data_IF_227097730227
#
_entry.id   IF_227097730227
#
_cell.length_a   1.000
_cell.length_b   1.000
_cell.length_c   1.000
_cell.angle_alpha   90.00
_cell.angle_beta   90.00
_cell.angle_gamma   90.00
#
_symmetry.space_group_name_H-M   'P 1'
#
loop_
_entity.id
_entity.type
_entity.pdbx_description
1 polymer ?
#
# COMPACT_ATOMS: atom_id res chain seq x y z
N UNK A 1 2.09 32.15 4.81
CA UNK A 1 2.59 33.45 5.47
C UNK A 1 1.86 32.66 6.36
N UNK A 2 2.21 33.53 8.38
CA UNK A 2 1.64 32.70 9.06
C UNK A 2 1.24 34.42 9.80
N UNK A 3 -0.55 34.03 10.47
CA UNK A 3 -0.93 34.90 10.70
C UNK A 3 -1.54 34.51 12.33
N UNK A 4 -1.34 35.20 13.54
CA UNK A 4 -1.74 34.80 14.37
C UNK A 4 -3.13 35.85 14.52
N UNK A 5 -4.25 34.90 14.95
CA UNK A 5 -5.91 35.99 15.12
C UNK A 5 -6.23 35.56 15.93
N UNK A 6 -6.72 36.56 17.28
CA UNK A 6 -7.90 36.17 18.05
C UNK A 6 -8.97 36.25 17.76
N UNK A 7 -9.35 35.24 18.34
CA UNK A 7 -10.85 35.19 18.32
C UNK A 7 -11.68 35.61 19.78
N UNK A 8 -13.06 35.72 19.13
CA UNK A 8 -14.14 36.69 20.08
C UNK A 8 -13.93 35.90 21.44
N UNK A 9 -13.29 34.43 21.68
CA UNK A 9 -13.29 33.83 23.13
C UNK A 9 -11.94 34.41 23.71
N UNK A 10 -11.01 34.89 22.93
CA UNK A 10 -9.91 35.19 23.42
C UNK A 10 -8.37 34.15 23.29
N UNK A 11 -8.72 33.15 22.50
CA UNK A 11 -7.99 32.51 22.04
C UNK A 11 -7.14 32.59 20.84
N UNK A 12 -5.78 33.16 20.91
CA UNK A 12 -4.91 32.91 19.64
C UNK A 12 -5.54 31.63 18.54
N UNK A 13 -5.73 31.29 17.53
CA UNK A 13 -5.36 31.00 16.65
C UNK A 13 -4.10 31.09 15.79
N UNK A 14 -3.16 30.36 15.82
CA UNK A 14 -2.62 30.42 14.91
C UNK A 14 -2.66 29.69 13.43
N UNK A 15 -3.05 31.05 12.35
CA UNK A 15 -3.53 30.24 11.03
C UNK A 15 -2.38 30.80 10.10
N UNK A 16 -1.62 29.31 9.63
CA UNK A 16 -0.93 29.13 8.73
C UNK A 16 -1.40 28.92 7.11
N UNK A 17 -1.22 30.07 6.04
CA UNK A 17 -1.55 29.99 4.75
C UNK A 17 -0.58 29.48 4.35
N UNK A 18 -1.21 28.33 3.65
CA UNK A 18 -0.15 27.37 2.45
C UNK A 18 -0.22 27.98 1.03
N UNK A 19 0.81 28.19 0.27
CA UNK A 19 -0.10 28.20 -1.22
C UNK A 19 0.45 26.80 -1.96
N UNK A 20 -0.99 26.41 -2.13
CA UNK A 20 -1.28 25.01 -2.91
C UNK A 20 -1.95 25.15 -4.20
N UNK A 21 -1.24 24.49 -4.90
CA UNK A 21 -1.96 24.81 -6.24
C UNK A 21 -2.56 25.97 -6.88
N UNK A 22 -1.98 27.13 -6.57
CA UNK A 22 -2.06 28.68 -7.14
C UNK A 22 -3.09 29.21 -5.85
N UNK A 23 -3.42 28.73 -5.05
CA UNK A 23 -4.20 28.93 -4.11
C UNK A 23 -3.86 28.84 -2.25
N UNK A 24 -4.42 30.43 -2.22
CA UNK A 24 -4.19 29.98 -0.36
C UNK A 24 -5.10 29.22 0.44
N UNK A 25 -4.42 28.36 0.90
CA UNK A 25 -5.60 27.09 1.67
C UNK A 25 -5.35 27.30 3.26
N UNK A 26 -6.00 27.44 3.82
CA UNK A 26 -6.05 27.64 5.35
C UNK A 26 -6.55 25.96 5.36
N UNK A 27 -5.21 25.64 6.65
CA UNK A 27 -5.43 24.61 7.57
C UNK A 27 -6.06 24.63 8.97
N UNK A 28 -7.39 24.17 9.19
CA UNK A 28 -7.68 24.44 10.21
C UNK A 28 -8.23 23.12 11.48
N UNK A 29 -6.57 23.04 11.98
CA UNK A 29 -6.17 22.38 12.51
C UNK A 29 -6.96 21.86 13.70
N UNK A 30 -7.73 22.85 14.43
CA UNK A 30 -8.44 22.55 15.56
C UNK A 30 -9.88 21.71 14.98
N UNK A 31 -10.30 22.73 14.32
CA UNK A 31 -11.22 21.81 13.49
C UNK A 31 -10.94 20.70 13.10
N UNK A 32 -10.26 20.02 12.23
CA UNK A 32 -9.91 18.81 12.44
C UNK A 32 -10.14 17.97 13.23
N UNK A 33 -9.23 18.39 14.09
CA UNK A 33 -9.28 17.62 15.57
C UNK A 33 -10.17 17.26 16.09
N UNK A 34 -11.93 18.58 16.11
CA UNK A 34 -12.94 17.88 16.43
C UNK A 34 -13.37 17.39 15.49
N UNK A 35 -13.64 17.45 14.32
CA UNK A 35 -14.05 16.03 13.71
C UNK A 35 -13.40 14.53 14.05
N UNK A 36 -12.14 14.43 14.34
CA UNK A 36 -12.08 12.83 14.61
C UNK A 36 -12.34 12.97 16.29
N UNK A 37 -12.51 13.67 16.84
CA UNK A 37 -13.88 13.37 18.21
C UNK A 37 -15.27 13.30 18.14
N UNK A 38 -15.76 13.92 16.74
CA UNK A 38 -16.78 13.37 16.29
C UNK A 38 -17.54 12.12 16.55
N UNK A 39 -18.90 12.22 17.34
CA UNK A 39 -19.45 10.76 17.00
C UNK A 39 -19.59 10.39 15.86
N UNK A 40 -20.06 11.45 15.07
CA UNK A 40 -20.42 11.30 13.56
C UNK A 40 -19.09 10.14 12.45
N UNK A 41 -19.42 9.47 12.41
CA UNK A 41 -18.06 8.26 11.57
C UNK A 41 -17.93 9.37 10.19
N UNK A 42 -18.85 9.68 9.70
CA UNK A 42 -18.24 10.53 8.36
C UNK A 42 -17.66 11.69 8.96
N UNK A 43 -17.61 12.72 9.70
CA UNK A 43 -17.09 13.53 10.30
C UNK A 43 -15.60 13.36 10.64
N UNK A 44 -15.50 11.81 11.20
CA UNK A 44 -13.91 11.50 11.30
C UNK A 44 -13.21 10.71 9.67
N UNK A 45 -14.04 10.44 8.96
CA UNK A 45 -13.30 9.72 7.37
C UNK A 45 -12.98 10.91 7.07
N UNK A 46 -14.19 12.44 6.61
CA UNK A 46 -13.77 13.76 6.35
C UNK A 46 -12.22 14.67 7.34
N UNK A 47 -12.02 14.03 8.34
CA UNK A 47 -10.79 14.73 8.88
C UNK A 47 -9.77 13.58 8.23
N UNK A 48 -9.69 12.00 8.20
CA UNK A 48 -8.88 11.49 7.81
C UNK A 48 -8.22 11.99 6.07
N UNK A 49 -9.63 12.37 5.37
CA UNK A 49 -9.35 12.93 3.99
C UNK A 49 -8.16 14.35 3.86
N UNK A 50 -8.79 15.42 5.07
CA UNK A 50 -7.59 16.36 5.46
C UNK A 50 -6.55 15.91 5.65
N UNK A 51 -6.15 14.45 6.57
CA UNK A 51 -4.93 14.26 7.00
C UNK A 51 -4.17 14.39 5.56
N UNK A 52 -4.89 13.37 4.75
CA UNK A 52 -4.02 12.65 3.39
C UNK A 52 -3.98 13.52 2.64
N UNK A 53 -4.37 15.23 2.63
CA UNK A 53 -4.04 16.12 1.95
C UNK A 53 -3.07 17.03 2.49
N UNK A 54 -3.75 17.45 3.99
CA UNK A 54 -2.55 18.56 5.00
C UNK A 54 -1.54 18.38 6.03
N UNK A 55 -1.57 16.72 6.35
CA UNK A 55 -0.59 16.46 7.18
C UNK A 55 0.45 16.71 7.37
N UNK A 56 1.52 16.98 6.38
CA UNK A 56 2.89 18.08 6.38
C UNK A 56 2.97 18.96 6.49
N UNK A 57 1.32 19.98 6.36
CA UNK A 57 1.40 21.30 6.79
C UNK A 57 0.63 21.49 7.69
N UNK A 58 0.19 20.62 8.88
CA UNK A 58 0.13 21.06 10.29
C UNK A 58 1.08 21.31 11.12
N UNK A 59 0.74 22.75 11.50
CA UNK A 59 1.45 23.00 12.38
C UNK A 59 1.95 22.43 13.93
N UNK A 60 0.78 21.59 14.70
CA UNK A 60 0.99 20.81 15.71
C UNK A 60 1.05 19.14 14.96
N UNK A 61 1.89 18.52 14.39
CA UNK A 61 2.00 17.91 13.82
C UNK A 61 2.22 15.98 14.80
N UNK A 62 2.16 16.23 15.78
CA UNK A 62 2.16 15.11 17.30
C UNK A 62 0.49 15.31 17.65
N UNK A 63 -0.04 16.66 17.72
CA UNK A 63 -1.58 15.84 17.82
C UNK A 63 -2.26 15.55 16.69
N UNK A 64 -1.86 15.98 15.31
CA UNK A 64 -2.42 14.95 14.20
C UNK A 64 -1.87 13.74 13.97
N UNK A 65 -0.95 13.29 14.22
CA UNK A 65 -0.22 12.03 14.90
C UNK A 65 -1.21 11.20 15.74
N UNK A 66 -1.47 11.52 16.55
CA UNK A 66 -1.96 11.36 18.16
C UNK A 66 -3.73 11.17 17.21
N UNK A 67 -4.33 11.65 16.48
CA UNK A 67 -5.44 12.12 16.13
C UNK A 67 -5.80 10.35 15.40
N UNK A 68 -4.71 10.61 14.12
CA UNK A 68 -4.57 9.90 13.23
C UNK A 68 -4.14 8.47 13.92
N UNK A 69 -3.46 7.88 14.80
CA UNK A 69 -3.33 6.71 15.53
C UNK A 69 -4.28 6.36 15.95
N UNK A 70 -5.42 7.22 17.33
CA UNK A 70 -6.50 6.69 17.55
C UNK A 70 -7.56 6.12 16.80
N UNK A 71 -7.73 6.95 15.80
CA UNK A 71 -8.57 6.68 14.27
C UNK A 71 -8.10 5.07 13.78
N UNK A 72 -7.16 4.39 13.87
CA UNK A 72 -6.93 3.63 13.24
C UNK A 72 -7.61 1.95 14.38
N UNK A 73 -8.21 2.37 15.52
CA UNK A 73 -8.58 1.72 16.95
C UNK A 73 -10.10 2.51 16.78
N UNK A 74 -11.16 2.83 15.71
CA UNK A 74 -12.13 3.52 15.93
C UNK A 74 -13.11 1.99 15.44
N UNK A 75 -13.75 1.88 16.63
CA UNK A 75 -15.01 0.92 15.87
C UNK A 75 -15.69 0.76 15.09
N UNK A 76 -15.77 2.12 14.12
CA UNK A 76 -16.44 2.10 12.47
C UNK A 76 -15.29 1.17 11.36
N UNK A 77 -15.65 0.50 11.09
CA UNK A 77 -14.54 -0.36 9.75
C UNK A 77 -14.11 0.66 9.04
N UNK A 78 -15.02 1.77 8.92
CA UNK A 78 -14.72 2.83 7.19
C UNK A 78 -13.85 3.61 7.78
N UNK A 79 -14.34 4.14 9.04
CA UNK A 79 -13.42 4.92 10.02
C UNK A 79 -11.62 4.11 9.77
N UNK A 80 -11.39 3.33 10.36
CA UNK A 80 -10.16 1.70 10.59
C UNK A 80 -9.49 2.01 8.75
N UNK A 81 -10.56 1.52 7.91
CA UNK A 81 -10.10 1.78 6.47
C UNK A 81 -9.30 2.58 6.37
N UNK A 82 -10.19 4.00 6.39
CA UNK A 82 -9.54 5.13 5.93
C UNK A 82 -8.44 5.82 6.67
N UNK A 83 -8.24 5.43 7.60
CA UNK A 83 -7.05 5.78 8.81
C UNK A 83 -6.09 4.98 8.27
N UNK A 84 -6.07 3.76 8.09
CA UNK A 84 -5.20 2.98 7.42
C UNK A 84 -4.36 4.13 6.10
N UNK A 85 -5.43 4.01 5.22
CA UNK A 85 -5.03 4.55 4.13
C UNK A 85 -4.72 5.91 4.15
N UNK A 86 -4.87 6.80 5.01
CA UNK A 86 -4.15 8.20 5.52
C UNK A 86 -2.85 7.70 5.67
N UNK A 87 -2.20 6.89 7.11
CA UNK A 87 -1.52 6.84 7.14
C UNK A 87 -0.51 5.80 5.99
N UNK A 88 -1.16 5.27 4.93
CA UNK A 88 -0.15 5.13 3.73
C UNK A 88 0.52 6.05 3.59
N UNK A 89 -0.45 6.97 2.59
CA UNK A 89 0.21 8.20 2.29
C UNK A 89 0.83 9.31 2.70
N UNK A 90 0.47 9.05 3.98
CA UNK A 90 1.49 10.22 4.84
C UNK A 90 2.72 9.16 5.94
N UNK A 91 2.75 8.26 5.29
CA UNK A 91 4.02 7.30 6.70
C UNK A 91 5.05 8.10 6.42
N UNK A 92 5.46 8.58 5.53
CA UNK A 92 6.77 9.22 5.54
C UNK A 92 7.10 10.60 6.61
N UNK A 93 6.01 11.00 6.38
CA UNK A 93 5.52 12.53 7.34
C UNK A 93 5.20 12.32 8.27
N UNK A 94 4.86 10.70 9.53
CA UNK A 94 4.56 10.76 10.74
C UNK A 94 6.01 10.90 11.34
N UNK A 95 5.68 11.35 13.13
CA UNK A 95 6.81 11.66 13.67
C UNK A 95 7.47 10.74 14.48
N UNK A 96 6.57 9.52 14.35
CA UNK A 96 6.63 7.96 14.51
C UNK A 96 6.68 6.74 13.87
N UNK A 97 7.78 6.64 12.93
CA UNK A 97 7.72 5.55 11.99
C UNK A 97 7.24 4.04 12.41
N UNK A 98 7.71 3.63 14.03
CA UNK A 98 7.45 2.60 14.40
C UNK A 98 6.31 2.30 14.64
N UNK A 99 5.65 3.16 15.48
CA UNK A 99 4.44 2.48 15.85
C UNK A 99 3.43 3.52 14.78
N UNK A 100 3.44 3.93 13.07
CA UNK A 100 2.65 3.67 12.47
C UNK A 100 2.42 2.86 11.39
N UNK A 101 4.44 1.67 11.73
CA UNK A 101 4.41 -0.06 10.84
C UNK A 101 3.29 -0.92 11.68
N UNK A 102 3.43 -0.50 13.57
CA UNK A 102 2.90 -1.13 14.40
C UNK A 102 1.55 -1.21 13.97
N UNK A 103 0.73 -0.40 13.60
CA UNK A 103 -0.76 0.23 13.20
C UNK A 103 -1.00 -0.57 11.78
N UNK A 104 -0.61 -0.04 11.41
CA UNK A 104 -0.46 -0.69 9.82
C UNK A 104 -0.69 -2.12 9.77
N UNK A 105 0.87 -2.85 10.38
CA UNK A 105 0.83 -4.39 10.77
C UNK A 105 -0.43 -4.89 11.79
N UNK A 106 -1.09 -4.27 12.78
CA UNK A 106 -2.18 -5.02 13.34
C UNK A 106 -3.29 -4.75 12.37
N UNK A 107 -3.24 -3.83 11.78
CA UNK A 107 -4.53 -3.44 10.35
C UNK A 107 -4.66 -4.76 9.59
N UNK A 108 -3.58 -5.26 9.04
CA UNK A 108 -2.97 -6.15 8.16
C UNK A 108 -4.41 -7.41 8.93
N UNK A 109 -3.88 -7.69 10.12
CA UNK A 109 -5.45 -8.45 11.25
C UNK A 109 -6.20 -8.04 11.09
N UNK A 110 -7.45 -7.18 10.69
CA UNK A 110 -8.77 -6.20 11.27
C UNK A 110 -9.32 -7.41 11.23
N UNK A 111 -10.52 -7.54 11.28
CA UNK A 111 -11.60 -8.29 11.43
C UNK A 111 -12.33 -8.42 9.90
N UNK A 112 -12.28 -6.91 9.93
CA UNK A 112 -12.89 -6.16 8.08
C UNK A 112 -12.25 -6.46 6.94
N UNK A 113 -12.46 -7.09 6.06
CA UNK A 113 -11.70 -7.27 4.69
C UNK A 113 -11.48 -6.04 4.27
N UNK A 114 -12.45 -5.23 4.04
CA UNK A 114 -12.07 -3.35 3.43
C UNK A 114 -10.39 -3.04 4.38
N UNK A 115 -10.87 -2.93 5.57
CA UNK A 115 -9.74 -2.39 6.46
C UNK A 115 -8.46 -3.67 6.62
N UNK A 116 -8.34 -4.50 5.89
CA UNK A 116 -7.35 -5.62 5.63
C UNK A 116 -6.24 -5.48 4.03
N UNK A 117 -7.49 -5.13 2.95
CA UNK A 117 -7.50 -4.24 1.81
C UNK A 117 -6.59 -2.93 1.81
N UNK A 118 -6.99 -2.05 2.51
CA UNK A 118 -6.29 -1.03 2.75
C UNK A 118 -4.95 -0.61 3.21
N UNK A 119 -4.85 -1.77 4.76
CA UNK A 119 -3.75 -1.79 5.17
C UNK A 119 -2.73 -2.56 3.65
N UNK A 120 -3.19 -3.59 3.30
CA UNK A 120 -2.05 -3.94 2.06
C UNK A 120 -1.84 -2.76 1.06
N UNK A 121 -2.36 -2.18 1.15
CA UNK A 121 -2.44 -0.79 0.46
C UNK A 121 -1.27 -0.02 0.76
N UNK A 122 -1.77 0.41 1.77
CA UNK A 122 -0.98 1.36 2.86
C UNK A 122 0.37 1.08 2.65
N UNK A 123 0.92 -0.43 3.72
CA UNK A 123 2.32 -0.53 3.58
C UNK A 123 3.12 -0.79 2.08
N UNK A 124 2.06 -0.72 1.06
CA UNK A 124 2.49 -0.73 -0.79
C UNK A 124 3.21 1.09 -1.02
N UNK A 125 2.20 1.77 0.14
CA UNK A 125 2.62 3.21 -0.40
C UNK A 125 3.99 3.49 0.51
N UNK A 126 3.73 3.33 1.79
CA UNK A 126 4.85 3.30 3.00
C UNK A 126 6.10 2.16 2.90
N UNK A 127 6.43 1.82 1.68
CA UNK A 127 7.20 0.17 2.02
C UNK A 127 8.59 1.00 2.28
N UNK A 128 8.82 2.27 1.28
CA UNK A 128 10.41 2.56 1.13
C UNK A 128 10.85 2.81 2.77
N UNK A 129 9.39 3.62 3.50
CA UNK A 129 10.46 3.63 4.58
C UNK A 129 9.70 2.96 5.90
N UNK A 130 8.97 1.90 5.40
CA UNK A 130 9.08 1.07 6.79
C UNK A 130 10.25 0.92 7.50
N UNK A 131 10.19 0.54 9.14
CA UNK A 131 11.71 -0.11 9.57
C UNK A 131 12.17 -1.78 9.24
N UNK A 132 10.65 -2.43 9.39
CA UNK A 132 11.29 -3.56 8.90
C UNK A 132 10.52 -4.28 7.56
N UNK A 133 11.55 -3.99 6.17
CA UNK A 133 10.71 -4.45 5.00
C UNK A 133 10.26 -5.98 5.03
N UNK A 134 11.47 -6.47 5.89
CA UNK A 134 11.35 -8.31 5.70
C UNK A 134 9.64 -8.93 6.62
N UNK A 135 9.27 -7.86 7.98
CA UNK A 135 8.50 -8.44 8.03
C UNK A 135 7.17 -7.40 7.45
N UNK A 136 6.92 -6.42 6.61
CA UNK A 136 6.30 -5.87 5.80
C UNK A 136 5.78 -6.48 4.43
N UNK A 137 6.73 -7.45 3.65
CA UNK A 137 6.44 -8.19 3.05
C UNK A 137 6.27 -9.10 3.40
N UNK A 138 6.58 -10.00 4.70
CA UNK A 138 5.68 -11.59 5.57
C UNK A 138 4.56 -11.30 5.34
N UNK A 139 3.64 -9.74 6.08
CA UNK A 139 2.74 -9.41 6.37
C UNK A 139 1.99 -9.42 4.80
N UNK A 140 2.00 -9.07 4.01
CA UNK A 140 1.31 -9.07 2.46
C UNK A 140 1.69 -10.43 1.97
N UNK A 141 2.51 -11.22 1.99
CA UNK A 141 2.78 -12.66 1.63
C UNK A 141 1.58 -13.62 2.41
N UNK A 142 1.57 -13.31 4.02
CA UNK A 142 0.35 -13.75 4.73
C UNK A 142 -1.02 -13.10 3.88
N UNK A 143 -0.91 -12.41 3.59
CA UNK A 143 -1.98 -11.74 3.25
C UNK A 143 -2.86 -12.16 1.85
N UNK A 144 -1.59 -12.64 0.82
CA UNK A 144 -2.19 -13.99 -0.63
C UNK A 144 -2.85 -14.99 -0.02
N UNK A 145 -3.11 -15.14 1.19
CA UNK A 145 -3.63 -16.16 1.40
C UNK A 145 -5.34 -15.92 2.61
N UNK A 146 -4.90 -14.67 2.34
CA UNK A 146 -6.84 -14.07 2.97
C UNK A 146 -8.01 -15.04 2.50
N UNK A 147 -9.13 -14.88 3.50
CA UNK A 147 -10.14 -15.68 3.01
C UNK A 147 -10.95 -14.67 1.85
N UNK A 148 -10.53 -13.10 2.12
CA UNK A 148 -11.28 -12.59 0.85
C UNK A 148 -10.41 -12.48 -0.32
N UNK A 149 -10.69 -12.60 -1.19
CA UNK A 149 -10.29 -12.35 -2.89
C UNK A 149 -9.62 -10.92 -3.29
N UNK A 150 -10.67 -9.80 -2.45
CA UNK A 150 -9.86 -8.47 -3.27
C UNK A 150 -8.81 -8.10 -2.14
N UNK A 151 -8.85 -8.85 -0.72
CA UNK A 151 -7.44 -8.44 -0.40
C UNK A 151 -6.25 -9.74 -0.66
N UNK A 152 -6.58 -10.90 -1.14
CA UNK A 152 -5.43 -11.62 -1.92
C UNK A 152 -5.01 -10.87 -3.23
N UNK A 153 -5.79 -10.11 -3.90
CA UNK A 153 -5.65 -9.46 -5.42
C UNK A 153 -4.54 -8.36 -4.94
N UNK A 154 -5.15 -7.32 -4.09
CA UNK A 154 -4.45 -6.22 -3.50
C UNK A 154 -3.05 -6.86 -3.40
N UNK A 155 -2.80 -7.56 -1.86
CA UNK A 155 -1.53 -8.04 -1.31
C UNK A 155 -0.56 -8.45 -2.69
N UNK A 156 -1.34 -9.36 -3.52
CA UNK A 156 -0.42 -9.94 -4.55
C UNK A 156 0.18 -9.06 -5.64
N UNK A 157 -0.78 -7.73 -5.56
CA UNK A 157 -0.48 -6.40 -6.43
C UNK A 157 0.64 -5.71 -6.01
N UNK A 158 0.06 -5.46 -4.85
CA UNK A 158 1.44 -4.63 -3.69
C UNK A 158 2.87 -5.18 -3.59
N UNK A 159 2.93 -6.89 -3.38
CA UNK A 159 4.19 -7.24 -3.31
C UNK A 159 4.83 -7.22 -4.78
N UNK A 160 4.38 -7.22 -5.75
CA UNK A 160 4.93 -6.90 -7.10
C UNK A 160 5.33 -5.25 -7.32
N UNK A 161 4.36 -4.30 -6.93
CA UNK A 161 4.93 -2.98 -6.89
C UNK A 161 6.13 -2.77 -5.98
N UNK A 162 6.05 -3.25 -4.84
CA UNK A 162 7.37 -3.53 -3.92
C UNK A 162 8.56 -4.14 -3.72
N UNK A 163 8.53 -4.61 -5.17
CA UNK A 163 9.34 -5.83 -5.41
C UNK A 163 11.52 -4.92 -5.55
N UNK A 164 11.14 -3.61 -5.80
CA UNK A 164 12.21 -3.12 -6.18
C UNK A 164 12.88 -3.35 -4.87
N UNK A 165 11.95 -2.55 -3.78
CA UNK A 165 12.31 -2.00 -2.33
C UNK A 165 12.91 -2.96 -1.93
N UNK A 166 12.66 -4.46 -2.02
CA UNK A 166 12.84 -5.44 -0.71
C UNK A 166 15.00 -5.64 -1.43
N UNK A 167 15.73 -6.07 -0.32
CA UNK A 167 17.02 -6.06 -0.13
C UNK A 167 17.14 -7.89 -1.28
N UNK A 168 16.77 -8.17 -0.62
CA UNK A 168 16.83 -10.02 -1.44
C UNK A 168 15.94 -10.01 -2.56
N UNK A 169 15.89 -9.66 -3.27
CA UNK A 169 15.39 -9.63 -4.36
C UNK A 169 15.20 -11.04 -5.39
N UNK A 170 16.00 -12.16 -4.96
CA UNK A 170 15.90 -13.51 -5.28
C UNK A 170 14.91 -14.29 -4.11
N UNK A 171 15.23 -14.26 -3.24
CA UNK A 171 13.75 -14.58 -2.78
C UNK A 171 12.44 -14.19 -2.50
N UNK A 172 12.32 -12.25 -3.29
CA UNK A 172 11.26 -12.22 -3.49
C UNK A 172 10.40 -12.49 -5.05
N UNK A 173 11.60 -13.02 -5.60
CA UNK A 173 11.23 -13.77 -7.31
C UNK A 173 10.83 -14.91 -6.82
N UNK A 174 11.48 -15.92 -5.76
CA UNK A 174 10.95 -17.41 -5.30
C UNK A 174 9.35 -17.26 -4.87
N UNK A 175 9.46 -15.99 -4.09
CA UNK A 175 8.01 -15.94 -3.34
C UNK A 175 6.59 -15.91 -4.38
N UNK A 176 6.92 -14.86 -5.22
CA UNK A 176 5.90 -14.39 -6.24
C UNK A 176 5.91 -16.04 -7.38
N UNK A 177 6.87 -16.19 -7.49
CA UNK A 177 6.96 -17.70 -8.19
C UNK A 177 6.23 -19.11 -7.80
N UNK A 178 6.26 -19.03 -5.98
CA UNK A 178 5.12 -19.41 -5.60
C UNK A 178 3.90 -19.81 -6.02
N UNK A 179 4.04 -18.11 -5.90
CA UNK A 179 2.18 -18.21 -5.61
C UNK A 179 1.40 -18.03 -6.90
N UNK A 180 2.40 -18.31 -8.35
CA UNK A 180 1.78 -18.62 -9.65
C UNK A 180 1.39 -20.01 -9.56
N UNK A 181 1.62 -21.39 -8.56
CA UNK A 181 1.28 -22.18 -8.33
C UNK A 181 0.06 -22.29 -7.51
N UNK A 182 -0.39 -21.45 -6.82
CA UNK A 182 -1.41 -21.61 -6.35
C UNK A 182 -3.10 -22.21 -6.59
N UNK A 183 -3.38 -23.05 -5.99
CA UNK A 183 -4.31 -23.98 -6.74
C UNK A 183 -5.61 -23.53 -6.53
N UNK A 184 -6.02 -23.06 -5.21
CA UNK A 184 -7.17 -22.56 -4.62
C UNK A 184 -7.69 -21.19 -5.24
N UNK A 185 -6.34 -19.99 -5.66
CA UNK A 185 -6.78 -18.74 -6.43
C UNK A 185 -6.81 -18.29 -7.48
N UNK A 186 -7.29 -18.55 -8.92
CA UNK A 186 -7.22 -17.86 -10.07
C UNK A 186 -6.33 -16.55 -10.31
N UNK A 187 -7.16 -16.40 -8.96
CA UNK A 187 -6.43 -14.14 -9.12
C UNK A 187 -5.32 -13.94 -8.71
N UNK A 188 -4.76 -15.33 -7.27
CA UNK A 188 -3.38 -15.03 -7.04
C UNK A 188 -2.45 -15.14 -8.30
N UNK A 189 -2.67 -16.20 -8.53
CA UNK A 189 -1.63 -16.63 -9.82
C UNK A 189 -1.47 -15.60 -11.04
N UNK A 190 -2.90 -15.19 -11.31
CA UNK A 190 -2.46 -14.20 -12.41
C UNK A 190 -2.12 -13.05 -12.35
N UNK A 191 -2.38 -12.41 -11.27
CA UNK A 191 -1.50 -11.02 -10.22
C UNK A 191 0.09 -11.53 -10.32
N UNK A 192 0.15 -12.66 -9.42
CA UNK A 192 1.59 -13.26 -9.57
C UNK A 192 2.48 -13.34 -10.67
N UNK A 193 1.79 -13.91 -11.77
CA UNK A 193 2.62 -13.89 -13.21
C UNK A 193 3.11 -12.36 -13.95
N UNK A 194 1.77 -11.89 -13.68
CA UNK A 194 1.91 -10.29 -14.20
C UNK A 194 2.94 -9.56 -13.07
N UNK A 195 3.08 -9.83 -11.58
CA UNK A 195 4.32 -9.00 -10.93
C UNK A 195 5.82 -9.38 -11.50
N UNK A 196 5.87 -10.86 -11.45
CA UNK A 196 6.98 -11.75 -12.04
C UNK A 196 7.79 -11.04 -13.59
N UNK A 197 6.61 -10.88 -14.37
CA UNK A 197 6.91 -10.27 -15.83
C UNK A 197 7.12 -8.52 -15.64
N UNK A 198 6.82 -7.86 -14.97
CA UNK A 198 6.84 -6.68 -14.53
C UNK A 198 8.23 -6.28 -13.73
N UNK A 199 8.96 -7.75 -13.08
CA UNK A 199 10.12 -7.30 -12.14
C UNK A 199 11.42 -8.12 -12.72
N UNK A 200 10.97 -8.45 -14.16
CA UNK A 200 11.74 -9.77 -14.70
C UNK A 200 13.27 -9.13 -14.60
N UNK A 201 13.54 -7.81 -14.42
CA UNK A 201 14.89 -7.09 -14.55
C UNK A 201 15.69 -6.47 -13.03
N UNK A 202 14.99 -6.91 -12.33
CA UNK A 202 14.93 -6.67 -11.56
C UNK A 202 16.22 -7.60 -10.58
N UNK A 203 15.63 -9.30 -10.70
CA UNK A 203 16.09 -10.70 -10.19
C UNK A 203 17.77 -10.56 -10.71
N UNK A 204 18.30 -11.07 -9.53
CA UNK A 204 20.16 -11.80 -9.99
C UNK A 204 20.17 -12.61 -11.38
N UNK A 205 19.40 -13.91 -10.52
CA UNK A 205 19.78 -15.02 -11.62
C UNK A 205 18.82 -14.35 -12.91
N UNK A 206 18.70 -13.69 -13.71
CA UNK A 206 18.16 -14.16 -15.13
C UNK A 206 17.91 -15.91 -15.72
N UNK A 207 18.41 -16.53 -15.14
CA UNK A 207 18.52 -17.80 -15.88
C UNK A 207 17.34 -18.42 -15.37
N UNK A 208 17.51 -18.22 -14.20
CA UNK A 208 16.32 -18.95 -13.17
C UNK A 208 15.01 -18.25 -13.46
N UNK A 209 15.12 -17.22 -13.52
CA UNK A 209 13.80 -16.31 -13.67
C UNK A 209 13.01 -16.54 -15.27
N UNK A 210 14.49 -16.63 -15.83
CA UNK A 210 13.54 -17.25 -17.50
C UNK A 210 13.02 -18.58 -17.71
N UNK A 211 13.84 -19.19 -16.90
CA UNK A 211 12.70 -21.12 -16.92
C UNK A 211 11.95 -21.11 -16.15
N UNK A 212 11.40 -20.38 -14.59
CA UNK A 212 10.56 -20.26 -14.59
C UNK A 212 9.08 -19.45 -15.61
N UNK A 213 9.35 -17.99 -15.92
CA UNK A 213 8.33 -17.18 -16.78
C UNK A 213 8.18 -18.89 -17.96
N UNK A 214 9.23 -19.35 -18.70
CA UNK A 214 9.06 -20.78 -19.55
C UNK A 214 8.03 -21.64 -19.04
N UNK A 215 8.21 -21.99 -18.14
CA UNK A 215 7.45 -22.90 -17.46
C UNK A 215 6.19 -22.74 -17.08
N UNK A 216 5.96 -21.24 -16.68
CA UNK A 216 4.27 -21.08 -16.64
C UNK A 216 3.66 -20.70 -17.58
N UNK A 217 3.95 -20.44 -18.86
CA UNK A 217 3.47 -20.27 -20.24
C UNK A 217 3.46 -21.63 -20.71
N UNK A 218 3.73 -22.72 -20.70
CA UNK A 218 3.95 -23.98 -21.09
C UNK A 218 3.20 -25.27 -19.94
N UNK A 219 2.51 -24.39 -18.54
CA UNK A 219 1.94 -25.36 -17.96
C UNK A 219 0.41 -25.30 -17.93
N UNK A 220 -0.08 -26.89 -17.57
CA UNK A 220 -1.38 -27.57 -18.11
C UNK A 220 -2.44 -26.67 -17.42
N UNK A 221 -2.23 -26.16 -16.09
CA UNK A 221 -3.34 -25.81 -15.32
C UNK A 221 -3.63 -24.43 -15.44
N UNK A 222 -3.11 -23.31 -16.56
CA UNK A 222 -3.28 -22.43 -16.95
C UNK A 222 -4.22 -22.61 -18.64
N UNK A 223 -4.13 -24.05 -18.92
CA UNK A 223 -5.19 -24.22 -20.09
C UNK A 223 -6.93 -24.65 -19.69
N UNK A 224 -7.28 -24.81 -17.84
CA UNK A 224 -8.60 -24.94 -17.77
C UNK A 224 -9.28 -23.55 -17.22
N UNK A 225 -8.34 -22.32 -17.02
CA UNK A 225 -8.74 -20.87 -17.18
C UNK A 225 -9.01 -20.20 -18.29
N UNK A 226 -9.51 -19.26 -18.29
CA UNK A 226 -9.92 -18.84 -19.65
C UNK A 226 -8.67 -18.16 -20.41
N UNK A 227 -9.04 -17.84 -21.75
CA UNK A 227 -7.84 -17.13 -22.49
C UNK A 227 -6.88 -15.88 -22.18
N UNK A 228 -7.65 -15.27 -21.07
CA UNK A 228 -6.67 -14.37 -20.32
C UNK A 228 -5.43 -14.18 -19.78
N UNK A 229 -5.78 -15.53 -18.99
CA UNK A 229 -4.89 -16.19 -17.93
C UNK A 229 -3.16 -16.44 -18.83
N UNK A 230 -3.13 -17.19 -20.30
CA UNK A 230 -2.29 -17.37 -20.85
C UNK A 230 -1.59 -15.85 -21.59
N UNK A 231 -2.79 -14.93 -21.72
CA UNK A 231 -2.46 -13.83 -22.16
C UNK A 231 -1.78 -12.80 -21.15
N UNK A 232 -1.97 -13.06 -20.57
CA UNK A 232 -1.15 -12.54 -19.10
C UNK A 232 0.43 -13.14 -18.71
N UNK A 233 0.41 -14.40 -18.73
CA UNK A 233 2.06 -15.37 -18.80
C UNK A 233 2.44 -14.67 -19.87
N UNK A 234 1.89 -15.01 -21.29
CA UNK A 234 2.73 -14.55 -22.56
C UNK A 234 2.80 -13.10 -22.77
N UNK A 235 1.85 -12.43 -22.12
CA UNK A 235 2.38 -10.55 -22.09
C UNK A 235 3.72 -10.66 -20.89
N UNK A 236 3.65 -11.39 -20.01
CA UNK A 236 4.92 -11.31 -18.95
C UNK A 236 5.80 -11.94 -19.85
N UNK A 237 6.17 -13.00 -20.38
CA UNK A 237 7.13 -13.67 -21.16
C UNK A 237 7.51 -12.25 -22.38
N UNK A 238 6.50 -11.69 -23.40
CA UNK A 238 6.57 -10.99 -24.15
C UNK A 238 7.17 -9.74 -24.13
N UNK A 239 6.67 -9.00 -22.73
CA UNK A 239 7.78 -8.11 -21.82
C UNK A 239 8.86 -8.03 -21.57
N UNK A 240 9.57 -9.58 -21.10
CA UNK A 240 10.57 -10.07 -20.66
C UNK A 240 11.19 -10.29 -21.71
N UNK A 241 10.26 -10.39 -23.23
CA UNK A 241 11.67 -11.01 -24.37
C UNK A 241 12.04 -9.60 -24.85
N UNK A 242 11.12 -8.46 -24.88
CA UNK A 242 11.21 -7.01 -25.36
C UNK A 242 12.53 -6.47 -24.56
N UNK A 243 12.95 -6.85 -23.40
CA UNK A 243 14.20 -6.09 -23.21
C UNK A 243 15.48 -6.72 -22.72
N UNK A 244 15.01 -8.45 -22.99
CA UNK A 244 16.49 -9.42 -23.32
C UNK A 244 17.34 -8.69 -24.47
N UNK A 245 18.13 -7.98 -24.29
CA UNK A 245 19.07 -7.77 -25.65
C UNK A 245 19.44 -9.09 -26.17
N UNK A 246 19.74 -9.46 -27.42
CA UNK A 246 19.72 -10.47 -28.92
C UNK A 246 20.70 -11.45 -28.22
N UNK A 247 21.91 -11.33 -27.48
CA UNK A 247 23.03 -11.65 -26.80
C UNK A 247 22.59 -12.78 -25.93
N UNK A 248 21.49 -13.15 -25.65
CA UNK A 248 21.43 -13.93 -24.27
C UNK A 248 20.42 -15.12 -24.66
N UNK A 249 19.53 -15.08 -25.78
CA UNK A 249 18.70 -15.88 -26.25
C UNK A 249 19.20 -17.16 -26.77
N UNK A 250 19.75 -17.96 -26.47
CA UNK A 250 21.12 -19.04 -26.45
C UNK A 250 20.59 -20.25 -26.05
#
# INVERSE_FOLDING_TARGET
>A
MLFTLENQKGKFLTITFYYIHGVWQLVDQEKIHNQCLSNDPKERIHALEEFKIYFSSMPDKQQAWNDLHKLTYDQDRSVRSEAASALGFRFSDVPDKQQAWNDLHRLTNDQDRSVRSEAASALGFGFSDVPDKQQAWNDLHRLTNDQDRSVRSEAVSVLGSVFSDMPDKQQAWNDLHRLTNDDEYSSVRESAAKALGSNFYQVPDKQQAWNDLVRLTNCASWHRSLWGERSNAAKALSYAFSQVPDKQQA
#
